data_IF_485007337909
#
_entry.id   IF_485007337909
#
_cell.length_a   1.000
_cell.length_b   1.000
_cell.length_c   1.000
_cell.angle_alpha   90.00
_cell.angle_beta   90.00
_cell.angle_gamma   90.00
#
_symmetry.space_group_name_H-M   'P 1'
#
loop_
_entity.id
_entity.type
_entity.pdbx_description
1 polymer ?
#
# COMPACT_ATOMS: atom_id res chain seq x y z
N UNK A 1 8.87 3.31 -7.22
CA UNK A 1 9.50 2.16 -6.73
C UNK A 1 9.15 1.31 -5.78
N UNK A 2 7.94 0.41 -5.41
CA UNK A 2 7.96 -0.16 -4.34
C UNK A 2 8.99 -1.15 -3.78
N UNK A 3 9.79 -1.03 -2.66
CA UNK A 3 10.88 -1.22 -1.73
C UNK A 3 10.65 -3.26 -1.58
N UNK A 4 11.44 -4.52 -1.87
CA UNK A 4 11.45 -5.73 -2.01
C UNK A 4 11.45 -5.40 -0.08
N UNK A 5 10.77 -7.19 -0.69
CA UNK A 5 11.05 -7.61 0.88
C UNK A 5 12.65 -7.69 1.70
N UNK A 6 12.89 -8.55 0.57
CA UNK A 6 14.46 -8.72 0.70
C UNK A 6 15.36 -7.29 1.15
N UNK A 7 15.01 -6.36 0.35
CA UNK A 7 15.92 -5.12 0.93
C UNK A 7 15.40 -4.83 2.15
N UNK A 8 13.82 -4.59 2.57
CA UNK A 8 13.37 -4.57 3.82
C UNK A 8 13.74 -5.41 5.03
N UNK A 9 13.80 -6.53 4.61
CA UNK A 9 14.88 -7.74 5.49
C UNK A 9 16.38 -7.25 5.99
N UNK A 10 16.79 -6.65 4.62
CA UNK A 10 18.67 -6.11 4.61
C UNK A 10 18.83 -4.85 5.57
N UNK A 11 17.45 -4.09 5.38
CA UNK A 11 18.04 -2.80 5.76
C UNK A 11 17.38 -3.14 7.87
N UNK A 12 16.72 -3.99 8.25
CA UNK A 12 16.29 -4.29 9.78
C UNK A 12 17.42 -4.51 9.95
N UNK A 13 18.27 -5.88 9.48
CA UNK A 13 18.85 -6.60 9.74
C UNK A 13 20.08 -5.33 10.16
N UNK A 14 20.73 -4.59 9.36
CA UNK A 14 21.67 -3.57 9.11
C UNK A 14 21.34 -2.44 10.65
N UNK A 15 20.09 -1.94 10.97
CA UNK A 15 19.39 -1.44 11.65
C UNK A 15 19.42 -1.84 13.08
N UNK A 16 19.11 -3.69 13.64
CA UNK A 16 19.77 -4.08 14.51
C UNK A 16 21.20 -4.43 14.77
N UNK A 17 21.84 -4.42 13.92
CA UNK A 17 23.75 -4.74 14.33
C UNK A 17 24.12 -3.18 14.75
N UNK A 18 23.27 -1.96 13.93
CA UNK A 18 23.68 -1.18 14.59
C UNK A 18 23.36 -0.73 16.62
N UNK A 19 22.20 -0.84 16.66
CA UNK A 19 21.62 -1.13 17.33
C UNK A 19 22.11 -1.45 18.87
N UNK A 20 22.82 -3.05 18.35
CA UNK A 20 23.77 -3.60 19.34
C UNK A 20 24.88 -3.43 19.88
N UNK A 21 25.13 -2.06 18.89
CA UNK A 21 26.93 -1.32 19.07
C UNK A 21 26.47 -0.23 20.15
N UNK A 22 24.78 0.07 20.27
CA UNK A 22 24.76 1.26 21.62
C UNK A 22 24.33 0.55 22.62
N UNK A 23 24.40 -0.31 23.14
CA UNK A 23 23.69 -0.98 24.31
C UNK A 23 24.78 -0.30 25.32
N UNK A 24 23.83 0.49 26.64
CA UNK A 24 24.63 1.38 27.56
C UNK A 24 25.54 0.09 28.56
N UNK A 25 26.55 0.57 28.71
CA UNK A 25 27.56 -0.58 30.14
C UNK A 25 26.08 -0.96 31.05
N UNK A 26 25.81 -2.27 31.41
CA UNK A 26 25.07 -2.79 32.08
C UNK A 26 24.26 -2.45 33.07
N UNK A 27 24.13 -1.61 33.48
CA UNK A 27 23.33 -0.87 34.67
C UNK A 27 21.38 -0.62 34.30
N UNK A 28 20.93 -1.00 33.19
CA UNK A 28 19.60 -0.66 33.15
C UNK A 28 18.52 -1.35 32.81
N UNK A 29 18.18 -2.00 33.65
CA UNK A 29 16.97 -3.00 33.69
C UNK A 29 17.22 -4.29 33.07
N UNK A 30 15.72 -4.63 33.24
CA UNK A 30 15.29 -5.80 32.38
C UNK A 30 15.34 -5.99 31.01
N UNK A 31 16.27 -6.58 30.63
CA UNK A 31 16.29 -6.23 29.37
C UNK A 31 15.57 -7.57 27.77
N UNK A 32 14.81 -7.93 27.58
CA UNK A 32 14.38 -9.08 27.02
C UNK A 32 15.35 -8.94 25.65
N UNK A 33 16.58 -10.11 25.74
CA UNK A 33 17.05 -9.90 24.35
C UNK A 33 16.56 -10.74 23.33
N UNK A 34 16.55 -10.61 22.32
CA UNK A 34 15.25 -11.04 21.02
C UNK A 34 16.63 -11.73 19.80
N UNK A 35 16.60 -12.70 19.73
CA UNK A 35 17.50 -13.80 18.89
C UNK A 35 16.97 -13.05 17.56
N UNK A 36 18.17 -12.45 16.85
CA UNK A 36 17.99 -11.65 15.72
C UNK A 36 17.22 -12.99 14.59
N UNK A 37 17.32 -13.99 14.75
CA UNK A 37 17.17 -14.91 13.56
C UNK A 37 15.34 -15.20 13.76
N UNK A 38 15.14 -15.25 15.52
CA UNK A 38 13.87 -15.53 15.52
C UNK A 38 12.64 -14.38 15.30
N UNK A 39 13.57 -13.25 15.31
CA UNK A 39 12.92 -12.11 15.15
C UNK A 39 12.73 -11.91 12.94
N UNK A 40 13.81 -12.25 12.83
CA UNK A 40 13.24 -12.56 11.22
C UNK A 40 12.48 -13.39 10.68
N UNK A 41 12.61 -14.53 11.37
CA UNK A 41 11.56 -15.85 11.23
C UNK A 41 10.15 -15.24 11.51
N UNK A 42 9.69 -14.45 12.53
CA UNK A 42 8.74 -14.19 12.92
C UNK A 42 7.97 -12.85 11.86
N UNK A 43 9.18 -12.12 11.58
CA UNK A 43 8.69 -10.87 10.35
C UNK A 43 8.44 -11.56 9.00
N UNK A 44 8.95 -12.95 8.48
CA UNK A 44 8.24 -13.33 7.21
C UNK A 44 7.48 -13.96 7.74
N UNK A 45 6.65 -14.10 8.46
CA UNK A 45 4.99 -14.34 8.82
C UNK A 45 4.26 -13.23 8.57
N UNK A 46 4.77 -12.13 8.34
CA UNK A 46 4.32 -10.85 7.49
C UNK A 46 3.97 -10.41 6.27
N UNK A 47 5.06 -11.09 5.65
CA UNK A 47 5.59 -10.93 4.54
C UNK A 47 4.33 -10.59 3.40
N UNK A 48 3.35 -11.24 3.50
CA UNK A 48 2.06 -11.31 3.04
C UNK A 48 1.16 -10.25 3.77
N UNK A 49 1.43 -9.01 3.86
CA UNK A 49 0.42 -8.12 4.45
C UNK A 49 0.83 -6.52 3.72
N UNK A 50 -0.73 -5.91 4.30
CA UNK A 50 -0.49 -4.75 3.88
C UNK A 50 -0.97 -3.80 5.10
N UNK A 51 0.31 -2.57 5.45
CA UNK A 51 -0.74 -2.12 6.17
C UNK A 51 -2.07 -0.65 5.45
N UNK A 52 -2.62 -0.61 6.54
CA UNK A 52 -4.40 -0.40 5.92
C UNK A 52 -4.51 1.01 7.01
N UNK A 53 -5.19 1.94 6.39
CA UNK A 53 -6.13 3.52 6.92
C UNK A 53 -7.25 3.66 5.92
N UNK A 54 -8.30 3.42 7.12
CA UNK A 54 -9.87 3.86 6.38
C UNK A 54 -9.81 5.56 6.80
N UNK A 55 -9.80 6.25 5.94
CA UNK A 55 -10.05 7.51 5.60
C UNK A 55 -11.63 7.84 6.06
N UNK A 56 -12.30 7.68 7.17
CA UNK A 56 -13.12 7.94 7.54
C UNK A 56 -13.50 9.11 8.58
N UNK A 57 -14.23 9.42 9.03
CA UNK A 57 -14.99 10.52 9.97
C UNK A 57 -15.75 9.74 11.25
N UNK A 58 -16.07 8.36 11.19
CA UNK A 58 -16.39 7.38 12.02
C UNK A 58 -15.41 6.23 12.66
N UNK A 59 -14.83 5.91 13.75
CA UNK A 59 -13.89 4.55 13.60
C UNK A 59 -14.43 3.74 13.43
N UNK A 60 -13.78 2.73 12.92
CA UNK A 60 -14.18 1.33 12.50
C UNK A 60 -13.51 0.30 13.44
N UNK A 61 -14.09 -0.33 13.86
CA UNK A 61 -13.12 -2.01 14.42
C UNK A 61 -12.46 -3.01 13.59
N UNK A 62 -11.58 -3.42 14.10
CA UNK A 62 -11.08 -4.63 13.20
C UNK A 62 -11.78 -5.58 12.75
N UNK A 63 -12.89 -5.71 13.72
CA UNK A 63 -14.19 -7.04 13.32
C UNK A 63 -14.53 -6.14 11.85
N UNK A 64 -15.22 -4.95 11.64
CA UNK A 64 -15.72 -4.23 10.96
C UNK A 64 -15.12 -4.37 9.74
N UNK A 65 -14.04 -4.02 9.78
CA UNK A 65 -12.84 -3.89 8.60
C UNK A 65 -12.56 -5.24 7.90
N UNK A 66 -12.42 -6.21 8.77
CA UNK A 66 -12.19 -7.91 8.56
C UNK A 66 -13.32 -7.96 7.60
N UNK A 67 -14.80 -8.10 8.11
CA UNK A 67 -16.29 -8.30 7.63
C UNK A 67 -16.19 -7.36 6.52
N UNK A 68 -16.09 -6.27 6.23
CA UNK A 68 -16.29 -5.78 5.23
C UNK A 68 -15.25 -5.80 3.79
N UNK A 69 -13.66 -5.61 3.97
CA UNK A 69 -12.82 -6.29 3.21
C UNK A 69 -13.10 -7.71 2.40
N UNK A 70 -13.23 -8.36 3.34
CA UNK A 70 -13.13 -9.93 2.81
C UNK A 70 -15.05 -10.46 2.04
N UNK A 71 -15.97 -9.57 1.83
CA UNK A 71 -16.91 -9.15 1.39
C UNK A 71 -16.71 -8.72 0.28
N UNK A 72 -15.94 -7.11 -0.24
CA UNK A 72 -15.94 -6.33 -0.83
C UNK A 72 -14.84 -7.03 -2.04
N UNK A 73 -13.64 -8.10 -1.29
CA UNK A 73 -12.40 -8.68 -2.14
C UNK A 73 -13.08 -10.09 -2.41
N UNK A 74 -13.95 -9.95 -2.25
CA UNK A 74 -14.58 -11.53 -2.54
C UNK A 74 -13.89 -12.64 -2.37
N UNK A 75 -13.16 -12.57 -1.26
CA UNK A 75 -12.11 -13.59 -0.77
C UNK A 75 -12.73 -14.49 0.17
N UNK A 76 -12.49 -15.85 -0.42
CA UNK A 76 -12.70 -17.45 0.37
C UNK A 76 -11.69 -17.44 1.13
N UNK A 77 -10.25 -16.70 0.63
CA UNK A 77 -9.37 -16.78 1.96
C UNK A 77 -9.70 -16.21 3.57
N UNK A 78 -8.52 -16.63 4.22
CA UNK A 78 -8.60 -16.27 5.65
C UNK A 78 -7.43 -15.10 5.86
N UNK A 79 -8.15 -14.22 5.20
CA UNK A 79 -7.81 -12.97 5.77
C UNK A 79 -7.84 -12.59 7.10
N UNK A 80 -6.68 -12.02 7.86
CA UNK A 80 -6.62 -11.80 9.27
C UNK A 80 -6.41 -10.49 9.35
N UNK A 81 -7.18 -9.31 10.51
CA UNK A 81 -6.94 -7.94 10.49
C UNK A 81 -6.89 -7.70 11.99
N UNK A 82 -5.21 -7.31 12.19
CA UNK A 82 -5.05 -6.64 13.55
C UNK A 82 -5.03 -5.11 13.92
N UNK A 83 -5.65 -5.07 14.10
CA UNK A 83 -5.44 -3.53 14.64
C UNK A 83 -4.41 -2.91 14.90
N UNK A 84 -3.76 -1.74 14.78
CA UNK A 84 -2.45 -1.02 15.03
C UNK A 84 -3.21 0.59 15.99
N UNK A 85 -1.94 1.24 15.95
CA UNK A 85 -2.10 2.62 16.78
C UNK A 85 -2.63 3.43 15.65
N UNK A 86 -2.99 4.66 15.92
CA UNK A 86 -3.25 5.91 15.57
C UNK A 86 -4.63 5.47 13.77
N UNK A 87 -5.18 3.95 14.35
CA UNK A 87 -6.52 3.67 13.48
C UNK A 87 -5.70 2.93 12.08
N UNK A 88 -4.27 2.72 12.21
CA UNK A 88 -3.73 2.07 11.12
C UNK A 88 -4.17 0.65 11.45
N UNK A 89 -4.42 -0.64 10.33
CA UNK A 89 -5.21 -1.95 10.36
C UNK A 89 -3.60 -2.62 9.61
N UNK A 90 -3.00 -3.48 10.21
CA UNK A 90 -2.38 -4.90 9.18
C UNK A 90 -3.58 -5.82 8.75
N UNK A 91 -3.41 -6.43 7.50
CA UNK A 91 -4.10 -6.74 6.84
C UNK A 91 -3.46 -7.84 5.95
N UNK A 92 -3.22 -9.34 6.74
CA UNK A 92 -2.39 -10.23 6.22
C UNK A 92 -3.31 -11.08 5.48
N UNK A 93 -2.64 -11.32 4.55
CA UNK A 93 -3.05 -13.02 3.58
C UNK A 93 -2.37 -13.96 3.34
N UNK A 94 -3.12 -14.96 3.35
CA UNK A 94 -2.46 -16.09 2.89
C UNK A 94 -1.73 -16.21 1.94
N UNK A 95 -2.60 -15.97 0.46
CA UNK A 95 -1.75 -15.83 -0.65
C UNK A 95 -0.78 -14.26 -1.41
N UNK A 96 0.15 -14.59 -1.51
CA UNK A 96 0.83 -13.49 -2.08
C UNK A 96 -0.34 -13.17 -3.21
N UNK A 97 -0.75 -13.89 -3.63
CA UNK A 97 -1.61 -13.54 -5.18
C UNK A 97 -2.54 -12.67 -4.93
N UNK A 98 -3.43 -12.78 -3.75
CA UNK A 98 -4.51 -12.14 -3.22
C UNK A 98 -3.91 -10.42 -2.93
N UNK A 99 -2.82 -10.58 -1.93
CA UNK A 99 -2.35 -9.41 -1.82
C UNK A 99 -1.98 -8.57 -3.35
N UNK A 100 -0.76 -9.14 -3.83
CA UNK A 100 -1.04 -8.74 -5.39
C UNK A 100 -2.11 -8.18 -5.93
N UNK A 101 -3.10 -8.82 -6.64
CA UNK A 101 -4.75 -8.36 -6.36
C UNK A 101 -5.38 -7.35 -6.19
N UNK A 102 -5.45 -7.27 -4.62
CA UNK A 102 -5.59 -6.28 -4.04
C UNK A 102 -5.01 -4.83 -4.08
N UNK A 103 -3.50 -4.90 -4.26
CA UNK A 103 -2.94 -4.05 -4.74
C UNK A 103 -3.22 -3.35 -6.03
N UNK A 104 -3.51 -4.32 -7.23
CA UNK A 104 -3.61 -4.27 -8.57
C UNK A 104 -4.92 -3.14 -8.89
N UNK A 105 -5.83 -4.04 -8.15
CA UNK A 105 -7.02 -3.51 -8.23
C UNK A 105 -7.61 -1.94 -7.51
N UNK A 106 -6.70 -1.68 -6.43
CA UNK A 106 -6.62 -0.18 -5.98
C UNK A 106 -6.95 0.91 -7.04
N UNK A 107 -7.55 2.04 -6.17
CA UNK A 107 -8.09 2.27 -4.92
C UNK A 107 -9.51 1.66 -4.47
N UNK A 108 -9.59 1.32 -2.63
CA UNK A 108 -10.49 0.18 -2.52
C UNK A 108 -12.02 1.49 -1.61
N UNK A 109 -13.24 1.08 -2.09
CA UNK A 109 -13.93 1.48 -0.81
C UNK A 109 -14.54 1.31 -0.09
N UNK A 110 -14.49 1.27 1.45
CA UNK A 110 -15.34 0.57 2.26
C UNK A 110 -16.10 1.53 3.06
N UNK A 111 -17.05 1.30 3.58
CA UNK A 111 -18.11 1.97 3.98
C UNK A 111 -18.49 3.06 3.77
N UNK A 112 -18.08 3.28 1.56
CA UNK A 112 -18.22 4.57 1.19
C UNK A 112 -16.82 5.63 1.36
N UNK A 113 -15.72 5.20 2.62
CA UNK A 113 -14.74 5.77 2.84
C UNK A 113 -13.16 5.06 1.88
N UNK A 114 -12.53 6.27 1.64
CA UNK A 114 -11.64 5.37 1.17
C UNK A 114 -10.33 4.82 1.83
N UNK A 115 -9.72 3.60 1.12
CA UNK A 115 -9.07 1.89 2.32
C UNK A 115 -7.82 2.39 1.65
N UNK A 116 -6.91 3.54 2.18
CA UNK A 116 -5.57 3.25 1.71
C UNK A 116 -4.74 2.36 1.95
N UNK A 117 -4.20 1.74 1.18
CA UNK A 117 -3.27 0.48 1.20
C UNK A 117 -1.49 0.69 0.72
N UNK A 118 -0.43 0.17 1.79
CA UNK A 118 0.74 -0.05 1.77
C UNK A 118 1.16 -1.61 1.73
N UNK A 119 2.18 -1.96 0.93
CA UNK A 119 3.00 -3.44 1.42
C UNK A 119 3.28 -2.62 3.04
N UNK A 120 3.45 -4.05 3.62
CA UNK A 120 3.97 -4.07 5.22
C UNK A 120 5.27 -4.10 4.95
N UNK A 121 6.18 -3.08 5.78
CA UNK A 121 7.71 -2.95 5.71
C UNK A 121 8.04 -3.10 7.48
N UNK A 122 8.87 -4.35 7.89
CA UNK A 122 8.72 -4.48 9.41
C UNK A 122 10.05 -3.00 9.84
N UNK A 123 10.87 -2.13 8.99
CA UNK A 123 11.33 -1.00 8.99
C UNK A 123 10.22 0.06 9.46
N UNK A 124 9.00 -0.18 9.57
CA UNK A 124 8.25 0.86 9.42
C UNK A 124 8.05 1.05 10.73
N UNK A 125 8.16 2.33 11.22
CA UNK A 125 8.11 2.91 12.87
C UNK A 125 6.49 3.43 12.36
N UNK A 126 5.88 2.64 13.10
CA UNK A 126 4.18 2.91 13.00
C UNK A 126 3.69 3.92 13.98
N UNK A 127 4.45 4.90 14.89
CA UNK A 127 3.98 5.95 15.37
C UNK A 127 4.42 7.03 14.70
N UNK A 128 4.76 7.37 13.99
CA UNK A 128 5.35 8.50 12.59
C UNK A 128 4.97 8.04 11.41
N UNK A 129 4.32 7.20 10.75
CA UNK A 129 3.92 6.63 9.52
C UNK A 129 2.99 7.58 9.62
N UNK A 130 2.31 7.99 8.07
CA UNK A 130 1.62 8.65 7.71
C UNK A 130 1.56 8.06 5.63
N UNK A 131 0.32 7.08 5.69
CA UNK A 131 -0.67 6.84 4.33
C UNK A 131 -0.66 7.88 3.36
N UNK A 132 0.40 8.39 3.30
CA UNK A 132 -0.54 10.34 2.35
C UNK A 132 -0.74 9.71 0.41
N UNK A 133 -0.28 8.16 0.17
CA UNK A 133 -0.52 8.49 -0.82
C UNK A 133 -1.38 7.37 -1.73
N UNK A 134 -1.99 7.23 -2.34
CA UNK A 134 -3.01 6.06 -3.14
C UNK A 134 -2.76 6.12 -4.73
N UNK A 135 -2.99 4.69 -5.50
CA UNK A 135 -3.16 4.71 -6.97
C UNK A 135 -4.46 4.58 -7.23
N UNK A 136 -4.71 5.78 -8.54
CA UNK A 136 -6.08 5.92 -8.85
C UNK A 136 -6.29 5.26 -10.23
N UNK A 137 -7.59 5.09 -10.82
CA UNK A 137 -7.46 4.88 -12.51
C UNK A 137 -7.91 6.17 -12.77
N UNK A 138 -7.27 7.01 -13.58
CA UNK A 138 -7.90 8.02 -14.55
C UNK A 138 -8.35 7.63 -15.80
N UNK A 139 -9.61 8.27 -16.19
CA UNK A 139 -9.95 7.93 -17.85
C UNK A 139 -9.55 9.24 -18.36
N UNK A 140 -9.21 8.65 -19.39
CA UNK A 140 -8.49 9.64 -20.03
C UNK A 140 -9.65 9.22 -22.02
N UNK A 141 -10.69 10.78 -22.00
CA UNK A 141 -11.92 10.23 -22.80
C UNK A 141 -11.20 10.92 -23.84
N UNK A 142 -12.00 11.42 -25.09
CA UNK A 142 -12.05 12.01 -26.15
C UNK A 142 -10.54 11.82 -26.82
N UNK A 143 -9.53 11.46 -26.54
CA UNK A 143 -8.63 11.76 -27.17
C UNK A 143 -8.31 11.51 -28.95
N UNK A 144 -7.73 12.51 -29.41
CA UNK A 144 -8.02 12.70 -30.57
C UNK A 144 -6.97 10.97 -31.21
N UNK A 145 -6.90 10.99 -32.65
CA UNK A 145 -6.47 9.43 -33.06
C UNK A 145 -4.85 9.47 -32.67
N UNK A 146 -3.95 10.88 -33.05
CA UNK A 146 -2.85 11.16 -32.88
C UNK A 146 -2.17 11.00 -31.52
N UNK A 147 -3.29 10.90 -30.53
CA UNK A 147 -2.66 10.53 -29.16
C UNK A 147 -3.11 9.11 -28.56
N UNK A 148 -3.24 8.48 -29.41
CA UNK A 148 -3.87 6.93 -29.38
C UNK A 148 -2.41 6.13 -29.26
N UNK A 149 -1.67 6.26 -28.50
CA UNK A 149 -0.10 5.36 -28.23
C UNK A 149 -0.16 5.22 -26.57
N UNK A 150 0.98 4.49 -26.60
CA UNK A 150 1.31 4.48 -24.78
C UNK A 150 1.99 5.64 -24.32
N UNK A 151 2.62 7.04 -24.83
CA UNK A 151 3.68 8.26 -24.58
C UNK A 151 2.14 9.06 -24.28
N UNK A 152 1.34 9.26 -24.99
CA UNK A 152 0.62 10.39 -25.11
C UNK A 152 -0.19 10.43 -23.84
N UNK A 153 -1.05 9.32 -23.28
CA UNK A 153 -1.78 8.78 -22.23
C UNK A 153 -1.33 8.94 -20.82
N UNK A 154 0.02 8.26 -20.73
CA UNK A 154 1.33 8.52 -19.55
C UNK A 154 1.52 9.98 -19.35
N UNK A 155 2.18 10.68 -20.69
CA UNK A 155 2.87 12.72 -20.69
C UNK A 155 0.99 12.86 -20.01
N UNK A 156 -0.13 13.00 -20.17
CA UNK A 156 -1.40 13.81 -20.04
C UNK A 156 -1.62 13.15 -18.30
N UNK A 157 -1.68 12.04 -18.28
CA UNK A 157 -2.18 12.07 -16.81
C UNK A 157 -0.86 11.86 -15.47
N UNK A 158 0.51 12.36 -16.33
CA UNK A 158 1.79 12.58 -15.39
C UNK A 158 1.52 14.09 -15.18
N UNK A 159 0.68 15.26 -14.96
CA UNK A 159 -0.06 15.95 -14.56
C UNK A 159 -0.79 15.74 -13.75
N UNK A 160 -0.96 14.81 -13.09
CA UNK A 160 -2.02 14.67 -11.96
C UNK A 160 -1.13 13.98 -10.71
N UNK A 161 -0.06 13.27 -11.38
CA UNK A 161 0.88 12.39 -10.50
C UNK A 161 1.72 11.51 -11.13
N UNK A 162 2.83 10.84 -10.70
CA UNK A 162 3.20 9.77 -10.91
C UNK A 162 2.24 8.73 -11.97
N UNK A 163 2.57 8.03 -12.80
CA UNK A 163 2.02 7.03 -13.83
C UNK A 163 2.44 6.25 -13.24
N UNK A 164 1.65 5.26 -13.08
CA UNK A 164 2.28 3.56 -12.54
C UNK A 164 1.70 2.64 -13.81
N UNK A 165 0.90 2.97 -14.35
CA UNK A 165 0.62 1.85 -15.54
C UNK A 165 -0.34 2.66 -16.64
N UNK A 166 -0.99 2.19 -17.43
CA UNK A 166 -1.43 2.27 -18.81
C UNK A 166 -2.52 1.08 -19.21
N UNK A 167 -3.79 1.54 -18.88
CA UNK A 167 -4.53 0.12 -19.89
C UNK A 167 -5.81 1.07 -21.11
N UNK A 168 -5.17 0.11 -22.25
CA UNK A 168 -4.64 -1.05 -22.24
C UNK A 168 -3.22 -0.03 -22.74
N UNK A 169 -2.50 -1.25 -22.16
CA UNK A 169 -0.97 -1.52 -22.48
C UNK A 169 -0.53 -0.70 -23.64
N UNK A 170 -1.18 -0.54 -24.81
CA UNK A 170 -0.75 -0.15 -26.06
C UNK A 170 -1.20 1.37 -25.83
N UNK A 171 -1.70 1.83 -25.52
CA UNK A 171 -2.70 3.51 -25.43
C UNK A 171 -3.85 3.20 -26.08
N UNK A 172 -3.99 2.14 -27.09
CA UNK A 172 -4.84 1.98 -28.19
C UNK A 172 -6.35 1.41 -27.51
N UNK A 173 -7.24 2.68 -27.29
CA UNK A 173 -8.70 1.61 -26.90
C UNK A 173 -9.02 0.13 -27.48
N UNK A 174 -10.17 -0.59 -27.14
CA UNK A 174 -10.46 -1.44 -27.82
C UNK A 174 -11.32 -2.17 -27.09
N UNK A 175 -12.65 -1.62 -27.82
CA UNK A 175 -13.87 -1.96 -27.11
C UNK A 175 -14.19 -0.70 -25.94
N UNK A 176 -13.54 0.26 -26.22
CA UNK A 176 -13.84 1.61 -25.52
C UNK A 176 -13.83 2.73 -25.77
N UNK A 177 -13.94 3.79 -25.54
CA UNK A 177 -13.83 5.10 -26.14
C UNK A 177 -12.59 5.91 -25.16
N UNK A 178 -12.08 5.26 -23.94
CA UNK A 178 -10.96 5.57 -23.27
C UNK A 178 -9.97 4.75 -23.04
N UNK A 179 -8.49 5.71 -22.56
CA UNK A 179 -7.22 4.82 -22.09
C UNK A 179 -7.90 5.41 -20.38
N UNK A 180 -7.01 4.11 -19.68
CA UNK A 180 -6.96 4.21 -18.45
C UNK A 180 -6.01 4.71 -17.88
N UNK A 181 -5.34 5.05 -17.35
CA UNK A 181 -4.15 5.92 -16.64
C UNK A 181 -4.29 5.54 -15.06
N UNK A 182 -2.73 5.01 -14.25
CA UNK A 182 -3.11 4.50 -13.33
C UNK A 182 -1.95 5.28 -12.70
N UNK A 183 -2.43 6.30 -11.62
CA UNK A 183 -1.83 7.85 -11.19
C UNK A 183 -1.74 7.68 -9.74
N UNK A 184 -0.14 7.63 -9.44
CA UNK A 184 0.07 7.92 -7.58
C UNK A 184 -0.15 9.01 -7.84
N UNK A 185 -1.34 9.93 -6.41
CA UNK A 185 -1.96 10.52 -5.86
C UNK A 185 -1.34 10.76 -4.69
N UNK A 186 -0.91 12.09 -3.56
CA UNK A 186 -0.84 12.63 -2.90
C UNK A 186 -2.37 13.30 -2.26
N UNK A 187 -3.03 12.05 -1.20
CA UNK A 187 -4.12 12.61 -0.71
C UNK A 187 -4.42 13.26 0.15
N UNK A 188 -3.46 13.81 0.46
CA UNK A 188 -3.67 15.16 1.44
C UNK A 188 -3.09 16.62 0.84
N UNK A 189 -2.92 16.04 0.11
CA UNK A 189 -3.20 17.40 -1.07
C UNK A 189 -4.08 17.97 -1.83
N UNK A 190 -4.70 19.00 -1.92
CA UNK A 190 -5.84 19.20 -2.79
C UNK A 190 -5.73 18.91 -4.17
N UNK A 191 -6.58 18.41 -4.84
CA UNK A 191 -6.56 18.23 -6.32
C UNK A 191 -5.98 19.38 -6.74
N UNK A 192 -5.23 19.12 -8.23
CA UNK A 192 -4.99 20.56 -9.08
C UNK A 192 -6.40 20.81 -10.07
N UNK A 193 -6.25 22.77 -9.29
CA UNK A 193 -7.60 23.31 -10.16
C UNK A 193 -7.30 23.72 -11.38
N UNK A 194 -8.29 23.87 -11.64
CA UNK A 194 -8.46 23.89 -13.58
C UNK A 194 -7.69 25.59 -13.42
N UNK A 195 -6.97 25.84 -14.14
CA UNK A 195 -6.62 27.28 -14.40
C UNK A 195 -7.03 28.31 -15.90
#
# INVERSE_FOLDING_TARGET
>A
MERDWNDAMDDMAYQMEDNLNFLPDEEAGHFVDFDFNELLDASDNWRNSLLARLYTETPKSALQIRNAVRFVWGSESRITVVPVENGYFLIRFQSDADLHWVLKESPWTIFGDLLVLQRWNPIYDLSGMTLSTENFWVELINLQPEHLNRVMPQRIASVIGPVTSIDPFSGIPFNTTFVKARVCVNIEEPFPQET
#
